data_IF_291971490296
#
_entry.id   IF_291971490296
#
_cell.length_a   1.000
_cell.length_b   1.000
_cell.length_c   1.000
_cell.angle_alpha   90.00
_cell.angle_beta   90.00
_cell.angle_gamma   90.00
#
_symmetry.space_group_name_H-M   'P 1'
#
loop_
_entity.id
_entity.type
_entity.pdbx_description
1 polymer ?
#
# COMPACT_ATOMS: atom_id res chain seq x y z
N UNK A 1 -2.98 8.27 3.21
CA UNK A 1 -3.61 7.26 3.11
C UNK A 1 -3.73 7.04 1.44
N UNK A 2 -3.24 5.55 0.78
CA UNK A 2 -2.78 5.38 -0.13
C UNK A 2 -3.85 4.78 -0.97
N UNK A 3 -4.92 5.12 -2.10
CA UNK A 3 -5.71 4.93 -2.71
C UNK A 3 -5.25 4.32 -4.51
N UNK A 4 -5.93 3.26 -4.72
CA UNK A 4 -5.91 2.80 -6.00
C UNK A 4 -6.35 3.63 -6.85
N UNK A 5 -5.87 4.16 -7.98
CA UNK A 5 -6.16 4.53 -9.16
C UNK A 5 -7.63 4.22 -10.12
N UNK A 6 -7.74 3.01 -10.41
CA UNK A 6 -8.52 2.26 -10.64
C UNK A 6 -9.88 2.33 -10.24
N UNK A 7 -9.91 1.55 -8.87
CA UNK A 7 -11.20 1.46 -8.04
C UNK A 7 -11.17 2.73 -7.11
N UNK A 8 -9.96 3.49 -6.71
CA UNK A 8 -10.34 4.47 -5.76
C UNK A 8 -10.21 3.73 -3.94
N UNK A 9 -10.15 2.45 -4.17
CA UNK A 9 -10.16 1.58 -2.65
C UNK A 9 -8.69 1.64 -2.38
N UNK A 10 -8.61 1.29 -1.09
CA UNK A 10 -8.03 1.56 0.02
C UNK A 10 -6.64 0.66 -0.15
N UNK A 11 -5.27 0.79 -0.52
CA UNK A 11 -4.27 -0.29 -0.96
C UNK A 11 -3.99 -0.80 0.92
N UNK A 12 -3.76 -2.28 0.78
CA UNK A 12 -3.32 -2.86 1.60
C UNK A 12 -1.59 -3.03 0.91
N UNK A 13 -0.84 -3.66 1.96
CA UNK A 13 0.41 -3.31 2.40
C UNK A 13 0.89 -5.17 2.21
N UNK A 14 1.47 -5.22 0.88
CA UNK A 14 2.18 -6.74 1.23
C UNK A 14 3.31 -6.69 0.72
N UNK A 15 4.12 -7.96 1.08
CA UNK A 15 5.79 -8.01 0.69
C UNK A 15 5.95 -9.65 -0.51
N UNK A 16 4.30 -9.95 -0.72
CA UNK A 16 4.36 -10.60 -1.56
C UNK A 16 3.36 -10.45 -2.51
N UNK A 17 3.50 -10.03 -3.76
CA UNK A 17 2.62 -10.14 -4.92
C UNK A 17 2.34 -11.70 -5.18
N UNK A 18 1.60 -12.10 -5.54
CA UNK A 18 1.06 -13.58 -5.71
C UNK A 18 1.34 -13.22 -7.20
N UNK A 19 1.70 -13.95 -8.04
CA UNK A 19 2.03 -13.85 -9.58
C UNK A 19 0.69 -14.97 -9.99
N UNK A 20 -0.22 -14.45 -10.85
CA UNK A 20 -1.49 -15.10 -11.29
C UNK A 20 -1.32 -16.48 -11.75
N UNK A 21 -1.76 -17.03 -10.76
CA UNK A 21 -2.16 -18.50 -10.55
C UNK A 21 -2.61 -18.87 -11.94
N UNK A 22 -1.52 -19.60 -12.66
CA UNK A 22 -1.85 -20.42 -13.81
C UNK A 22 -2.44 -21.82 -13.86
N UNK A 23 -3.63 -21.67 -13.03
CA UNK A 23 -3.94 -23.42 -12.75
C UNK A 23 -4.97 -23.76 -14.10
N UNK A 24 -4.52 -24.82 -14.17
CA UNK A 24 -5.12 -25.46 -15.51
C UNK A 24 -4.39 -26.37 -16.33
N UNK A 25 -3.24 -25.38 -17.58
CA UNK A 25 -3.11 -25.97 -18.63
C UNK A 25 -1.99 -27.05 -17.88
N UNK A 26 -0.89 -26.56 -16.85
CA UNK A 26 0.51 -26.96 -16.70
C UNK A 26 -0.18 -28.07 -15.91
N UNK A 27 -0.82 -28.40 -15.03
CA UNK A 27 -1.29 -29.49 -14.43
C UNK A 27 -1.69 -30.60 -15.35
N UNK A 28 -2.19 -30.80 -17.07
CA UNK A 28 -2.49 -31.97 -18.14
C UNK A 28 -1.24 -32.25 -18.54
N UNK A 29 0.01 -31.36 -18.39
CA UNK A 29 1.12 -32.06 -19.07
C UNK A 29 1.75 -32.80 -18.15
N UNK A 30 1.97 -32.54 -17.40
CA UNK A 30 2.73 -33.48 -16.39
C UNK A 30 1.64 -34.68 -15.94
N UNK A 31 0.46 -34.76 -15.70
CA UNK A 31 -0.31 -35.99 -15.62
C UNK A 31 0.56 -36.96 -16.70
N UNK A 32 -0.69 -35.91 -18.11
CA UNK A 32 -0.18 -37.18 -19.39
C UNK A 32 1.34 -37.71 -19.08
N UNK A 33 2.75 -37.17 -18.49
CA UNK A 33 4.06 -37.77 -18.18
C UNK A 33 4.23 -38.76 -17.30
N UNK A 34 3.20 -38.64 -15.97
CA UNK A 34 2.65 -39.20 -15.18
C UNK A 34 2.27 -40.58 -15.62
N UNK A 35 1.11 -41.16 -16.73
CA UNK A 35 0.34 -41.65 -17.33
C UNK A 35 1.06 -42.82 -18.09
N UNK A 36 2.05 -42.05 -18.56
CA UNK A 36 2.92 -42.50 -19.90
C UNK A 36 4.16 -43.39 -19.31
N UNK A 37 4.67 -42.99 -18.18
CA UNK A 37 5.64 -43.27 -17.46
C UNK A 37 4.42 -44.77 -17.04
N UNK A 38 3.44 -45.27 -16.13
CA UNK A 38 2.63 -45.86 -15.71
C UNK A 38 2.39 -46.91 -16.30
N UNK A 39 2.19 -46.71 -17.58
CA UNK A 39 1.53 -47.26 -18.67
C UNK A 39 2.76 -48.23 -19.35
N UNK A 40 4.05 -47.62 -19.09
CA UNK A 40 5.53 -47.78 -20.25
C UNK A 40 5.56 -47.41 -21.02
N UNK A 41 4.75 -46.00 -21.78
CA UNK A 41 4.58 -45.99 -23.09
C UNK A 41 6.18 -44.64 -23.29
N UNK A 42 6.69 -44.48 -24.26
CA UNK A 42 7.86 -43.70 -24.71
C UNK A 42 7.28 -42.31 -24.38
N UNK A 43 8.04 -41.35 -23.20
CA UNK A 43 7.77 -40.03 -23.87
C UNK A 43 8.82 -39.47 -24.44
N UNK A 44 8.16 -38.50 -24.94
CA UNK A 44 8.41 -37.71 -26.49
C UNK A 44 8.92 -36.49 -26.19
N UNK A 45 9.57 -35.49 -26.97
CA UNK A 45 10.15 -34.31 -26.38
C UNK A 45 9.09 -33.37 -26.54
N UNK A 46 8.18 -33.72 -27.11
CA UNK A 46 6.61 -32.58 -27.04
C UNK A 46 6.12 -32.73 -25.95
N UNK A 47 6.07 -33.58 -24.96
CA UNK A 47 5.57 -34.32 -23.39
C UNK A 47 6.14 -32.71 -22.62
N UNK A 48 7.80 -32.65 -23.15
CA UNK A 48 8.48 -32.37 -22.09
C UNK A 48 8.40 -30.38 -22.57
N UNK A 49 7.96 -29.66 -23.54
CA UNK A 49 8.61 -28.39 -23.77
C UNK A 49 7.91 -27.39 -23.24
N UNK A 50 6.56 -27.33 -22.52
CA UNK A 50 6.22 -27.04 -21.67
C UNK A 50 5.97 -27.51 -20.35
N UNK A 51 7.15 -28.40 -19.36
CA UNK A 51 7.07 -28.88 -18.25
C UNK A 51 8.68 -28.28 -18.12
N UNK A 52 8.76 -27.66 -16.63
CA UNK A 52 9.58 -27.13 -15.92
C UNK A 52 10.01 -28.31 -14.99
N UNK A 53 11.42 -28.54 -14.89
CA UNK A 53 12.26 -29.62 -13.88
C UNK A 53 11.29 -29.69 -12.33
N UNK A 54 10.88 -28.61 -11.75
CA UNK A 54 9.89 -28.26 -10.47
C UNK A 54 8.57 -28.94 -10.34
N UNK A 55 8.30 -28.64 -11.46
CA UNK A 55 6.49 -29.09 -11.60
C UNK A 55 7.01 -30.95 -11.75
N UNK A 56 7.82 -31.91 -11.63
CA UNK A 56 8.08 -32.90 -12.01
C UNK A 56 8.08 -33.46 -10.73
N UNK A 57 8.80 -32.52 -10.05
CA UNK A 57 10.13 -32.85 -9.22
C UNK A 57 8.91 -32.70 -7.84
N UNK A 58 8.08 -31.83 -7.49
CA UNK A 58 7.53 -30.95 -6.63
C UNK A 58 5.71 -31.70 -6.98
N UNK A 59 5.66 -32.51 -7.73
CA UNK A 59 4.61 -33.16 -8.02
C UNK A 59 3.89 -34.82 -7.19
N UNK A 60 3.13 -34.05 -6.11
CA UNK A 60 2.37 -35.33 -5.01
C UNK A 60 2.89 -36.89 -6.11
N UNK A 61 2.41 -37.27 -7.09
CA UNK A 61 2.92 -38.42 -7.69
C UNK A 61 3.72 -38.98 -7.78
N UNK A 62 5.11 -38.00 -7.87
CA UNK A 62 6.91 -38.09 -7.49
C UNK A 62 6.58 -38.59 -6.60
N UNK A 63 6.40 -38.13 -5.43
CA UNK A 63 6.95 -37.94 -3.86
C UNK A 63 6.27 -39.69 -3.18
N UNK A 64 5.36 -39.97 -3.95
CA UNK A 64 4.35 -40.90 -3.69
C UNK A 64 5.32 -42.53 -4.41
N UNK A 65 6.18 -42.19 -4.86
CA UNK A 65 6.78 -43.37 -5.92
C UNK A 65 8.34 -43.93 -4.73
N UNK A 66 8.23 -44.64 -4.98
CA UNK A 66 9.32 -45.17 -4.39
C UNK A 66 10.91 -45.11 -5.28
N UNK A 67 11.69 -44.86 -4.41
CA UNK A 67 12.72 -44.67 -4.86
C UNK A 67 13.47 -45.50 -6.24
N UNK A 68 13.24 -46.34 -6.26
CA UNK A 68 13.52 -47.50 -7.39
C UNK A 68 12.70 -46.92 -8.74
N UNK A 69 11.53 -46.56 -8.58
CA UNK A 69 10.59 -46.11 -9.60
C UNK A 69 11.44 -44.24 -9.98
N UNK A 70 11.59 -43.96 -8.71
CA UNK A 70 11.88 -42.19 -9.20
C UNK A 70 13.07 -42.25 -10.05
N UNK A 71 13.82 -43.46 -9.89
CA UNK A 71 15.21 -43.31 -10.45
C UNK A 71 14.73 -43.59 -11.70
N UNK A 72 14.17 -44.85 -12.16
CA UNK A 72 13.81 -44.75 -13.58
C UNK A 72 13.06 -44.35 -14.54
N UNK A 73 11.65 -43.15 -14.03
CA UNK A 73 11.68 -41.91 -14.34
C UNK A 73 12.16 -41.02 -13.94
N UNK A 74 13.63 -40.46 -13.72
CA UNK A 74 13.83 -39.87 -14.19
C UNK A 74 14.83 -39.55 -15.32
N UNK A 75 15.67 -41.76 -15.18
CA UNK A 75 16.56 -41.97 -16.49
C UNK A 75 15.76 -42.07 -17.72
N UNK A 76 14.12 -42.36 -18.05
CA UNK A 76 12.90 -42.14 -18.83
C UNK A 76 12.95 -40.69 -19.58
N UNK A 77 12.88 -40.06 -18.79
CA UNK A 77 13.05 -38.34 -19.00
C UNK A 77 14.60 -38.05 -19.41
N UNK A 78 15.65 -38.09 -19.20
CA UNK A 78 16.82 -38.00 -19.65
C UNK A 78 17.38 -38.57 -20.92
N UNK A 79 17.17 -39.80 -21.25
CA UNK A 79 16.83 -40.46 -22.45
C UNK A 79 15.95 -39.51 -23.26
N UNK A 80 15.25 -38.90 -23.26
CA UNK A 80 14.59 -38.07 -23.82
C UNK A 80 15.24 -36.47 -24.54
N UNK A 81 15.74 -35.67 -22.70
CA UNK A 81 16.44 -34.33 -22.39
C UNK A 81 17.27 -35.18 -21.57
N UNK A 82 18.70 -35.06 -22.43
CA UNK A 82 20.15 -35.45 -20.98
C UNK A 82 20.09 -33.92 -20.26
N UNK A 83 19.81 -32.74 -20.78
CA UNK A 83 19.45 -31.70 -19.93
C UNK A 83 18.40 -31.09 -19.07
N UNK A 84 17.70 -31.98 -18.98
CA UNK A 84 16.17 -31.94 -18.61
C UNK A 84 16.13 -31.64 -16.62
N UNK A 85 17.26 -32.15 -16.15
CA UNK A 85 17.48 -32.27 -14.88
C UNK A 85 18.79 -30.97 -14.58
N UNK A 86 19.73 -31.09 -15.79
CA UNK A 86 20.85 -30.25 -15.17
C UNK A 86 20.43 -29.09 -14.83
N UNK A 87 20.89 -28.35 -13.81
CA UNK A 87 20.80 -27.21 -13.34
C UNK A 87 21.10 -26.10 -13.89
N UNK A 88 19.59 -25.67 -14.40
CA UNK A 88 19.90 -24.12 -15.33
C UNK A 88 20.24 -23.44 -14.69
N UNK A 89 22.14 -22.91 -14.95
CA UNK A 89 22.53 -21.81 -14.08
C UNK A 89 22.14 -20.49 -14.78
N UNK A 90 21.25 -20.76 -15.84
CA UNK A 90 20.40 -19.67 -16.68
C UNK A 90 19.15 -19.04 -15.64
N UNK A 91 19.29 -18.13 -15.01
CA UNK A 91 18.25 -17.48 -14.28
C UNK A 91 17.10 -17.09 -15.36
N UNK A 92 16.14 -18.39 -15.32
CA UNK A 92 14.86 -17.95 -16.17
C UNK A 92 14.34 -16.90 -15.30
N UNK A 93 14.52 -15.88 -15.21
CA UNK A 93 13.03 -14.66 -14.76
C UNK A 93 11.15 -14.89 -14.54
N UNK A 94 11.84 -16.12 -13.04
CA UNK A 94 10.55 -16.33 -12.82
C UNK A 94 10.76 -16.03 -11.43
N UNK A 95 11.13 -15.03 -10.66
CA UNK A 95 10.07 -14.17 -9.56
C UNK A 95 10.24 -15.01 -8.36
N UNK A 96 11.71 -15.53 -7.96
CA UNK A 96 11.93 -14.99 -6.46
C UNK A 96 12.74 -14.07 -6.61
N UNK A 97 12.05 -12.72 -6.68
CA UNK A 97 12.49 -11.46 -6.02
C UNK A 97 12.70 -11.83 -4.57
N UNK A 98 13.75 -11.98 -4.08
CA UNK A 98 14.54 -11.48 -2.79
C UNK A 98 15.15 -9.82 -3.12
N UNK A 99 14.09 -9.32 -3.77
CA UNK A 99 14.11 -7.84 -3.28
C UNK A 99 12.99 -7.54 -2.11
N UNK A 100 13.61 -7.18 -1.09
CA UNK A 100 13.02 -6.88 0.53
C UNK A 100 11.96 -5.35 -0.04
N UNK A 101 11.30 -5.97 -1.20
CA UNK A 101 10.73 -4.66 -2.07
C UNK A 101 8.88 -4.67 -1.30
N UNK A 102 8.62 -3.74 -0.80
CA UNK A 102 7.19 -3.70 -0.11
C UNK A 102 6.34 -3.20 -1.30
N UNK A 103 4.91 -3.73 -1.43
CA UNK A 103 3.97 -3.33 -2.40
C UNK A 103 2.74 -2.92 -1.89
N UNK A 104 2.22 -2.11 -2.69
CA UNK A 104 0.76 -1.53 -2.59
C UNK A 104 -0.16 -2.26 -3.50
N UNK A 105 -1.18 -3.01 -2.78
CA UNK A 105 -2.26 -3.94 -3.64
C UNK A 105 -3.57 -3.81 -3.21
N UNK A 106 -4.00 -3.33 -4.64
CA UNK A 106 -5.73 -3.55 -3.95
C UNK A 106 -6.30 -4.48 -3.88
N UNK A 107 -7.47 -4.82 -2.86
CA UNK A 107 -8.06 -5.80 -2.97
C UNK A 107 -9.38 -6.29 -3.88
N UNK A 108 -9.47 -4.90 -4.35
CA UNK A 108 -10.64 -4.99 -5.16
C UNK A 108 -10.16 -5.43 -6.78
N UNK A 109 -9.30 -5.19 -7.44
CA UNK A 109 -8.52 -4.85 -9.05
C UNK A 109 -7.84 -5.56 -8.74
N UNK A 110 -7.05 -6.15 -7.57
CA UNK A 110 -5.96 -6.48 -7.84
C UNK A 110 -4.65 -5.68 -8.63
N UNK A 111 -4.60 -4.52 -8.52
CA UNK A 111 -3.43 -3.54 -8.95
C UNK A 111 -2.56 -3.38 -8.24
N UNK A 112 -1.11 -3.45 -8.54
CA UNK A 112 -0.48 -3.46 -7.20
C UNK A 112 0.41 -2.53 -7.93
N UNK A 113 0.97 -1.58 -6.96
CA UNK A 113 2.41 -0.37 -7.21
C UNK A 113 3.70 -0.74 -6.38
N UNK A 114 4.42 -0.75 -6.52
CA UNK A 114 5.88 -0.88 -5.79
C UNK A 114 5.94 0.22 -4.65
N UNK A 115 6.48 0.10 -3.34
CA UNK A 115 6.44 1.31 -2.07
C UNK A 115 7.69 2.13 -2.57
N UNK A 116 7.80 3.17 -2.99
CA UNK A 116 9.26 3.99 -3.15
C UNK A 116 10.01 3.92 -1.46
N UNK A 117 10.86 3.79 -1.72
CA UNK A 117 11.75 3.99 0.09
C UNK A 117 11.24 5.98 0.21
N UNK A 118 11.11 5.68 1.29
CA UNK A 118 11.16 6.93 2.49
C UNK A 118 9.46 7.47 1.89
N UNK A 119 8.47 6.65 1.73
CA UNK A 119 7.06 6.99 1.58
C UNK A 119 6.84 6.47 3.07
N UNK A 120 6.21 7.52 3.74
CA UNK A 120 5.29 7.65 5.10
C UNK A 120 4.46 6.26 5.10
N UNK A 121 3.98 5.34 5.38
CA UNK A 121 3.17 4.15 5.68
C UNK A 121 2.37 4.47 6.38
N UNK A 122 2.79 4.98 7.96
CA UNK A 122 2.19 5.17 9.00
C UNK A 122 2.82 5.93 9.87
N UNK A 123 1.84 7.25 10.66
CA UNK A 123 2.65 7.96 11.31
C UNK A 123 1.87 8.00 13.12
N UNK A 124 2.35 7.47 13.86
CA UNK A 124 1.13 7.71 15.20
C UNK A 124 1.79 9.23 15.94
N UNK A 125 1.06 10.11 16.59
CA UNK A 125 1.47 10.98 17.23
C UNK A 125 1.10 10.97 18.51
N UNK A 126 2.23 10.61 19.39
CA UNK A 126 1.28 10.70 20.91
C UNK A 126 1.19 11.84 21.63
N UNK A 127 2.06 13.52 20.98
CA UNK A 127 1.56 14.42 21.61
C UNK A 127 0.25 14.78 21.59
N UNK A 128 -0.33 14.98 22.79
CA UNK A 128 -1.34 15.78 22.94
C UNK A 128 -1.37 17.45 23.15
N UNK A 129 -0.17 17.39 21.98
CA UNK A 129 -1.06 19.08 21.73
C UNK A 129 -1.77 18.90 20.27
N UNK A 130 -3.17 18.89 20.66
CA UNK A 130 -3.66 19.24 19.36
C UNK A 130 -2.73 19.63 18.26
N UNK A 131 -3.25 19.45 16.75
CA UNK A 131 -3.19 19.75 16.05
C UNK A 131 -3.61 21.81 16.28
N UNK A 132 -2.51 22.32 15.96
CA UNK A 132 -2.78 23.45 16.19
C UNK A 132 -3.73 24.03 15.04
N UNK A 133 -5.13 23.30 15.08
CA UNK A 133 -6.57 23.92 14.02
C UNK A 133 -5.98 25.49 14.49
N UNK A 134 -5.73 26.02 13.48
CA UNK A 134 -6.03 27.25 13.66
C UNK A 134 -6.72 28.24 13.52
N UNK A 135 -7.44 28.22 14.94
CA UNK A 135 -8.83 28.70 15.22
C UNK A 135 -8.83 29.59 14.34
N UNK A 136 -9.94 29.78 13.33
CA UNK A 136 -10.36 31.01 12.34
C UNK A 136 -11.66 31.94 13.45
N UNK A 137 -10.95 32.92 13.79
CA UNK A 137 -12.17 33.91 14.07
C UNK A 137 -12.83 35.08 13.28
N UNK A 138 -12.51 34.61 12.11
CA UNK A 138 -12.85 35.71 10.92
C UNK A 138 -15.06 35.90 11.26
N UNK A 139 -15.14 35.34 11.67
CA UNK A 139 -16.70 34.88 11.75
C UNK A 139 -17.03 35.89 12.76
N UNK A 140 -16.57 35.88 13.86
CA UNK A 140 -16.80 36.80 14.99
C UNK A 140 -17.08 37.87 14.63
N UNK A 141 -16.72 38.94 14.09
CA UNK A 141 -17.28 40.22 14.11
C UNK A 141 -18.55 40.63 13.82
N UNK A 142 -18.92 39.58 12.91
CA UNK A 142 -20.58 39.65 12.78
C UNK A 142 -21.49 38.51 13.51
N UNK A 143 -21.00 38.26 14.22
CA UNK A 143 -22.39 37.38 15.04
C UNK A 143 -22.41 38.64 16.56
N UNK A 144 -23.66 38.78 16.53
CA UNK A 144 -24.57 39.65 17.11
C UNK A 144 -24.28 39.25 18.16
N UNK A 145 -24.41 38.07 18.38
CA UNK A 145 -24.95 37.33 19.71
C UNK A 145 -23.59 37.47 20.67
N UNK A 146 -22.46 37.42 20.35
CA UNK A 146 -21.13 37.55 21.08
C UNK A 146 -21.00 38.86 21.97
N UNK A 147 -20.17 38.87 22.81
CA UNK A 147 -19.97 39.52 23.90
C UNK A 147 -18.80 40.85 23.50
N UNK A 148 -19.69 41.95 23.35
CA UNK A 148 -18.15 43.23 22.64
C UNK A 148 -18.04 44.24 23.37
N UNK A 149 -16.49 44.59 23.38
CA UNK A 149 -16.07 45.81 24.42
C UNK A 149 -15.19 46.59 23.66
N UNK A 150 -15.39 47.93 23.73
CA UNK A 150 -14.31 48.95 23.57
C UNK A 150 -13.14 49.04 24.06
N UNK A 151 -13.26 48.82 25.54
CA UNK A 151 -12.14 48.35 26.38
C UNK A 151 -10.87 47.31 25.86
N UNK A 152 -9.62 48.08 24.68
CA UNK A 152 -8.73 47.17 24.16
C UNK A 152 -7.98 47.99 23.06
N UNK A 153 -6.48 47.42 23.43
CA UNK A 153 -5.78 47.81 22.54
C UNK A 153 -5.40 47.23 21.28
N UNK A 154 -5.76 47.49 20.01
CA UNK A 154 -5.68 46.40 18.75
C UNK A 154 -3.82 46.19 18.61
N UNK A 155 -3.52 44.68 18.72
CA UNK A 155 -2.40 44.28 18.67
C UNK A 155 -1.99 44.53 16.75
N UNK A 156 -2.56 44.46 16.36
CA UNK A 156 -2.51 45.46 14.54
C UNK A 156 -1.87 46.94 14.68
N UNK A 157 -0.86 47.23 14.59
CA UNK A 157 -0.14 48.70 14.48
C UNK A 157 -1.06 49.67 13.60
N UNK A 158 -1.80 49.05 12.33
CA UNK A 158 -1.94 49.89 11.34
C UNK A 158 -3.43 50.04 11.52
N UNK A 159 -4.03 49.43 12.22
CA UNK A 159 -5.78 49.36 12.54
C UNK A 159 -6.00 51.22 12.62
N UNK A 160 -6.67 51.46 12.15
CA UNK A 160 -7.31 52.76 12.48
C UNK A 160 -8.13 53.11 13.90
N UNK A 161 -8.47 52.00 14.51
CA UNK A 161 -8.60 51.98 16.28
C UNK A 161 -7.41 52.99 16.96
N UNK A 162 -6.57 52.63 16.43
CA UNK A 162 -5.28 53.60 17.38
C UNK A 162 -5.30 55.14 16.78
N UNK A 163 -6.09 55.76 16.01
CA UNK A 163 -6.69 56.99 15.49
C UNK A 163 -7.56 57.59 15.92
N UNK A 164 -8.89 56.90 15.90
CA UNK A 164 -10.04 56.72 16.63
C UNK A 164 -10.58 55.91 17.26
N UNK A 165 -10.95 56.53 17.95
CA UNK A 165 -11.66 55.79 19.49
C UNK A 165 -13.08 55.69 19.22
N UNK A 166 -13.75 56.40 18.41
CA UNK A 166 -15.49 56.36 18.02
C UNK A 166 -15.41 54.47 17.29
N UNK A 167 -14.31 54.12 16.50
CA UNK A 167 -14.03 52.88 16.02
C UNK A 167 -13.54 51.70 16.79
N UNK A 168 -13.60 52.12 18.05
CA UNK A 168 -12.82 50.65 18.97
C UNK A 168 -14.01 50.27 19.55
N UNK A 169 -14.08 49.16 18.06
CA UNK A 169 -14.53 47.74 18.88
C UNK A 169 -13.69 46.12 19.16
N UNK A 170 -14.51 45.63 20.05
CA UNK A 170 -13.75 43.79 19.55
C UNK A 170 -14.97 43.37 20.30
N UNK A 171 -15.12 41.72 19.42
CA UNK A 171 -15.54 40.95 20.01
C UNK A 171 -14.92 39.87 21.12
N UNK A 172 -15.47 39.15 21.48
CA UNK A 172 -15.19 38.43 22.46
C UNK A 172 -15.50 37.30 22.86
N UNK A 173 -14.90 36.17 22.47
CA UNK A 173 -14.93 34.95 21.98
C UNK A 173 -13.88 33.70 23.11
N UNK A 174 -14.41 32.03 22.92
CA UNK A 174 -13.38 31.66 23.88
C UNK A 174 -12.66 30.20 22.56
N UNK A 175 -11.33 30.24 23.26
CA UNK A 175 -10.77 29.30 22.32
C UNK A 175 -11.26 27.73 23.01
N UNK A 176 -10.77 26.54 22.42
CA UNK A 176 -10.90 25.31 22.57
C UNK A 176 -10.52 25.40 24.38
N UNK A 177 -9.33 26.07 24.73
CA UNK A 177 -8.46 26.21 25.77
C UNK A 177 -9.13 26.95 26.68
N UNK A 178 -10.57 27.58 26.59
CA UNK A 178 -11.38 28.27 27.33
C UNK A 178 -10.73 30.26 27.74
N UNK A 179 -9.43 29.68 26.97
CA UNK A 179 -8.43 31.83 27.37
C UNK A 179 -9.75 32.20 25.89
N UNK A 180 -10.16 33.89 26.61
CA UNK A 180 -10.59 34.37 25.80
C UNK A 180 -9.81 35.29 24.80
N UNK A 181 -10.82 35.32 23.37
CA UNK A 181 -10.09 35.85 22.20
C UNK A 181 -11.05 36.83 21.90
N UNK A 182 -10.08 37.90 21.34
CA UNK A 182 -10.39 39.14 21.44
C UNK A 182 -10.26 39.33 19.72
N UNK A 183 -11.30 39.94 19.03
CA UNK A 183 -11.17 40.03 17.76
C UNK A 183 -11.70 41.49 17.53
N UNK A 184 -10.70 42.34 16.53
CA UNK A 184 -11.26 43.98 16.37
C UNK A 184 -11.92 43.77 15.38
N UNK A 185 -13.05 44.52 15.39
CA UNK A 185 -14.19 44.25 13.99
C UNK A 185 -13.54 45.21 12.61
N UNK A 186 -13.14 45.91 13.28
CA UNK A 186 -12.33 46.76 12.15
C UNK A 186 -11.32 46.58 11.27
N UNK A 187 -10.23 45.16 11.75
CA UNK A 187 -9.30 44.92 11.07
C UNK A 187 -9.01 43.10 10.89
N UNK A 188 -9.72 42.64 11.87
CA UNK A 188 -10.44 41.42 11.86
C UNK A 188 -9.31 40.30 12.29
N UNK A 189 -7.95 41.20 13.46
CA UNK A 189 -7.05 40.55 13.90
C UNK A 189 -7.75 40.43 14.93
N UNK A 190 -6.99 39.11 15.68
CA UNK A 190 -7.47 37.89 16.57
C UNK A 190 -6.48 38.06 17.75
N UNK A 191 -6.51 38.18 18.99
CA UNK A 191 -5.63 37.59 20.14
C UNK A 191 -5.79 36.83 21.04
N UNK A 192 -4.88 36.71 21.98
CA UNK A 192 -5.65 35.83 23.02
C UNK A 192 -4.79 36.76 24.30
N UNK A 193 -5.93 37.43 25.36
CA UNK A 193 -5.91 38.25 26.10
C UNK A 193 -4.72 37.61 27.14
#
# INVERSE_FOLDING_TARGET
MFFCKECRSLFNITKDIKNKQKGGEMTNNVANVFKKFSVGEKIIEKDLQKIKRDNLLNDDRYDNMNKKNQKKFETAIKLVDKKFFEKDNKIEQGTTLQTNAAYFICKFCDNSEEIIPGTLIYSKNYNISDPVETEDYSYAPYDQTLARTRNYICKNPSCQTHKNDSLKEAVLTKNINHQIVYVCCHCHKYWIG
#
